data_IF_309907497463
#
_entry.id   IF_309907497463
#
_cell.length_a   1.000
_cell.length_b   1.000
_cell.length_c   1.000
_cell.angle_alpha   90.00
_cell.angle_beta   90.00
_cell.angle_gamma   90.00
#
_symmetry.space_group_name_H-M   'P 1'
#
loop_
_entity.id
_entity.type
_entity.pdbx_description
1 polymer ?
#
# COMPACT_ATOMS: atom_id res chain seq x y z
N UNK A 1 24.88 1.53 13.56
CA UNK A 1 25.65 2.53 11.97
C UNK A 1 24.51 2.37 10.99
N UNK A 2 24.10 3.42 10.53
CA UNK A 2 23.22 3.55 9.40
C UNK A 2 24.29 4.17 7.90
N UNK A 3 23.76 3.07 7.02
CA UNK A 3 24.37 3.54 5.89
C UNK A 3 23.39 4.23 4.61
N UNK A 4 24.19 4.95 4.27
CA UNK A 4 23.19 5.59 2.68
C UNK A 4 24.08 5.64 1.84
N UNK A 5 22.95 4.82 0.53
CA UNK A 5 23.54 4.25 -0.89
C UNK A 5 22.99 5.15 -1.67
N UNK A 6 23.10 5.77 -2.44
CA UNK A 6 22.93 6.73 -3.40
C UNK A 6 22.52 5.56 -4.82
N UNK A 7 20.94 5.46 -4.99
CA UNK A 7 20.17 5.01 -6.12
C UNK A 7 20.61 5.48 -7.52
N UNK A 8 21.63 4.62 -8.33
CA UNK A 8 22.35 5.53 -9.46
C UNK A 8 21.73 4.98 -10.58
N UNK A 9 21.27 3.91 -10.69
CA UNK A 9 19.89 3.74 -11.64
C UNK A 9 19.16 2.90 -11.18
N UNK A 10 17.89 2.26 -11.89
CA UNK A 10 16.81 1.70 -12.40
C UNK A 10 16.75 0.29 -12.08
N UNK A 11 16.44 -0.47 -11.36
CA UNK A 11 16.65 -2.26 -11.81
C UNK A 11 17.55 -2.84 -10.28
N UNK A 12 18.25 -3.80 -10.41
CA UNK A 12 18.71 -4.81 -9.28
C UNK A 12 20.04 -3.93 -9.47
N UNK A 13 20.16 -3.41 -8.37
CA UNK A 13 21.72 -3.19 -7.79
C UNK A 13 22.79 -4.05 -6.94
N UNK A 14 23.62 -4.62 -7.33
CA UNK A 14 24.71 -5.63 -6.64
C UNK A 14 25.67 -4.42 -5.74
N UNK A 15 25.67 -4.84 -4.33
CA UNK A 15 26.34 -3.84 -3.37
C UNK A 15 27.44 -4.85 -2.70
N UNK A 16 28.68 -4.09 -2.59
CA UNK A 16 29.25 -5.04 -1.62
C UNK A 16 29.74 -4.10 -0.48
N UNK A 17 29.36 -4.38 0.64
CA UNK A 17 29.78 -3.62 2.13
C UNK A 17 30.99 -4.22 2.96
N UNK A 18 32.12 -3.53 2.69
CA UNK A 18 33.36 -3.95 3.85
C UNK A 18 33.65 -3.21 4.79
N UNK A 19 34.13 -4.04 5.90
CA UNK A 19 34.69 -3.12 6.89
C UNK A 19 36.07 -3.49 6.72
N UNK A 20 37.04 -2.57 6.99
CA UNK A 20 38.54 -2.70 7.26
C UNK A 20 38.85 -3.38 8.13
N UNK A 21 39.51 -4.61 7.88
CA UNK A 21 39.96 -5.35 8.97
C UNK A 21 40.99 -4.65 9.91
N UNK A 22 40.81 -4.84 11.19
CA UNK A 22 41.83 -4.66 12.32
C UNK A 22 42.99 -5.45 12.28
N UNK A 23 44.14 -4.81 12.89
CA UNK A 23 46.07 -5.47 12.35
C UNK A 23 45.86 -6.90 13.02
N UNK A 24 44.46 -7.14 14.42
CA UNK A 24 44.58 -8.38 15.25
C UNK A 24 43.61 -9.07 14.95
N UNK A 25 42.59 -8.58 13.66
CA UNK A 25 41.58 -9.76 13.86
C UNK A 25 42.18 -10.90 13.00
N UNK A 26 41.50 -12.04 13.60
CA UNK A 26 42.05 -13.71 13.48
C UNK A 26 40.63 -13.97 12.09
N UNK A 27 39.55 -13.33 11.92
CA UNK A 27 38.18 -13.83 10.63
C UNK A 27 37.69 -12.21 10.14
N UNK A 28 38.41 -12.56 8.77
CA UNK A 28 38.43 -11.25 8.09
C UNK A 28 37.66 -11.66 6.71
N UNK A 29 36.58 -12.85 6.67
CA UNK A 29 35.80 -13.24 6.01
C UNK A 29 34.46 -12.28 6.08
N UNK A 30 34.01 -12.64 7.65
CA UNK A 30 33.14 -11.99 8.05
C UNK A 30 32.90 -9.99 7.80
N UNK A 31 34.14 -9.69 7.30
CA UNK A 31 34.36 -8.10 6.82
C UNK A 31 33.59 -7.49 5.77
N UNK A 32 33.27 -8.64 4.97
CA UNK A 32 32.10 -8.89 3.64
C UNK A 32 30.96 -9.14 3.15
N UNK A 33 30.35 -8.26 3.23
CA UNK A 33 28.91 -8.47 2.76
C UNK A 33 28.34 -8.46 1.72
N UNK A 34 27.96 -9.41 0.56
CA UNK A 34 26.95 -9.20 -0.73
C UNK A 34 25.68 -8.63 -0.24
N UNK A 35 24.89 -8.02 -0.98
CA UNK A 35 23.28 -7.58 -1.06
C UNK A 35 22.96 -6.52 -2.01
N UNK A 36 21.66 -7.19 -2.84
CA UNK A 36 21.31 -6.67 -3.63
C UNK A 36 20.04 -5.65 -3.34
N UNK A 37 19.75 -4.95 -3.59
CA UNK A 37 18.62 -3.94 -3.50
C UNK A 37 18.05 -3.56 -5.12
N UNK A 38 16.67 -3.67 -5.35
CA UNK A 38 16.31 -3.45 -6.46
C UNK A 38 15.58 -1.98 -6.21
N UNK A 39 16.20 -0.83 -7.22
CA UNK A 39 16.07 0.46 -7.16
C UNK A 39 14.57 0.46 -8.47
N UNK A 40 13.71 0.82 -8.00
CA UNK A 40 12.60 1.26 -8.35
C UNK A 40 12.23 2.61 -8.64
N UNK A 41 12.43 3.35 -9.75
CA UNK A 41 12.14 4.73 -9.94
C UNK A 41 10.53 5.00 -10.94
N UNK A 42 9.88 5.27 -9.04
CA UNK A 42 8.68 5.99 -9.47
C UNK A 42 8.69 6.84 -8.81
N UNK A 43 8.70 7.86 -9.50
CA UNK A 43 8.18 9.53 -9.06
C UNK A 43 6.60 8.72 -9.35
N UNK A 44 5.55 9.73 -7.77
CA UNK A 44 4.51 9.24 -7.94
C UNK A 44 3.85 11.48 -7.68
N UNK A 45 3.18 11.31 -9.46
CA UNK A 45 2.34 12.45 -9.18
C UNK A 45 0.80 12.22 -8.93
N UNK A 46 0.67 13.56 -7.70
CA UNK A 46 -0.74 13.19 -7.02
C UNK A 46 -1.34 14.91 -7.03
N UNK A 47 -2.59 14.37 -7.67
CA UNK A 47 -3.52 15.87 -7.39
C UNK A 47 -4.64 15.78 -6.72
N UNK A 48 -4.57 16.48 -5.96
CA UNK A 48 -5.65 17.06 -4.87
C UNK A 48 -6.59 17.97 -5.42
N UNK A 49 -7.95 17.97 -5.61
CA UNK A 49 -9.00 18.59 -6.17
C UNK A 49 -9.47 18.53 -4.86
N UNK A 50 -10.13 19.70 -4.78
CA UNK A 50 -10.58 20.22 -3.25
C UNK A 50 -11.82 20.63 -3.45
N UNK A 51 -13.17 20.17 -2.84
CA UNK A 51 -13.91 21.25 -2.72
C UNK A 51 -14.30 22.30 -1.86
N UNK A 52 -13.19 22.43 -1.09
CA UNK A 52 -13.18 23.88 -0.22
C UNK A 52 -11.73 23.74 0.44
N UNK A 53 -11.51 24.52 1.31
CA UNK A 53 -10.43 25.08 1.98
C UNK A 53 -10.37 24.49 3.07
N UNK A 54 -9.40 23.35 3.54
CA UNK A 54 -9.32 22.90 4.81
C UNK A 54 -7.98 22.40 5.49
N UNK A 55 -7.37 22.31 7.12
CA UNK A 55 -6.45 22.27 6.67
C UNK A 55 -6.09 20.95 6.74
N UNK A 56 -6.59 20.02 6.38
CA UNK A 56 -6.26 18.68 5.97
C UNK A 56 -5.26 18.64 4.45
N UNK A 57 -6.00 19.52 3.85
CA UNK A 57 -5.07 19.35 2.25
C UNK A 57 -3.15 20.15 2.67
N UNK A 58 -3.29 20.85 3.56
CA UNK A 58 -1.73 21.52 3.87
C UNK A 58 -1.32 20.09 4.34
N UNK A 59 -1.71 19.26 5.21
CA UNK A 59 -1.52 18.06 5.99
C UNK A 59 -0.91 17.18 5.38
N UNK A 60 -2.38 16.76 4.29
CA UNK A 60 -1.97 15.82 3.40
C UNK A 60 -1.06 15.94 2.04
N UNK A 61 -0.41 17.14 2.05
CA UNK A 61 0.75 17.55 1.39
C UNK A 61 1.90 17.44 1.65
N UNK A 62 1.96 17.56 3.06
CA UNK A 62 3.28 17.56 3.85
C UNK A 62 3.30 16.20 4.39
N UNK A 63 2.35 15.32 4.73
CA UNK A 63 2.88 13.58 5.05
C UNK A 63 3.36 13.07 3.19
N UNK A 64 2.43 13.74 2.22
CA UNK A 64 3.06 13.30 0.59
C UNK A 64 4.07 13.71 0.44
N UNK A 65 4.73 14.71 0.60
CA UNK A 65 6.08 15.20 -0.29
C UNK A 65 7.21 14.97 0.87
N UNK A 66 7.15 14.40 2.24
CA UNK A 66 7.86 13.64 2.94
C UNK A 66 8.74 12.83 2.43
N UNK A 67 8.50 11.86 1.41
CA UNK A 67 8.97 11.20 0.06
C UNK A 67 9.61 12.44 -0.95
N UNK A 68 10.61 12.29 -0.96
CA UNK A 68 11.14 13.43 -2.01
C UNK A 68 11.00 12.94 -3.70
N UNK A 69 10.44 11.60 -3.67
CA UNK A 69 9.86 11.14 -5.11
C UNK A 69 8.18 11.78 -5.16
N UNK A 70 7.65 11.97 -4.64
CA UNK A 70 6.75 12.33 -4.48
C UNK A 70 6.24 14.08 -4.79
N UNK A 71 5.00 14.48 -5.82
CA UNK A 71 5.06 15.73 -5.82
C UNK A 71 3.50 15.81 -5.95
N UNK A 72 2.77 16.90 -5.17
CA UNK A 72 1.36 17.03 -4.81
C UNK A 72 1.02 18.35 -5.38
N UNK A 73 0.09 18.77 -6.25
CA UNK A 73 -0.58 19.71 -7.12
C UNK A 73 -2.31 19.55 -6.42
N UNK A 74 -2.86 20.74 -5.92
CA UNK A 74 -3.79 21.13 -5.33
C UNK A 74 -4.25 22.07 -6.55
N UNK A 75 -6.03 21.28 -6.83
CA UNK A 75 -6.72 22.94 -7.41
C UNK A 75 -8.01 22.68 -7.36
N UNK A 76 -8.90 23.52 -8.00
CA UNK A 76 -10.13 23.50 -7.87
C UNK A 76 -10.93 22.38 -8.92
N UNK A 77 -12.35 21.73 -8.56
CA UNK A 77 -13.15 20.83 -9.72
C UNK A 77 -12.81 21.24 -10.86
N UNK A 78 -13.32 22.48 -10.97
CA UNK A 78 -13.45 23.05 -12.38
C UNK A 78 -12.45 22.91 -13.64
N UNK A 79 -11.14 22.93 -13.03
CA UNK A 79 -9.69 22.81 -13.55
C UNK A 79 -8.72 21.39 -13.79
N UNK A 80 -9.71 20.62 -13.07
CA UNK A 80 -9.07 19.39 -12.48
C UNK A 80 -9.46 18.53 -14.01
N UNK A 81 -10.84 18.09 -14.51
CA UNK A 81 -10.71 17.29 -15.53
C UNK A 81 -9.52 17.31 -17.07
N UNK A 82 -9.08 18.28 -16.79
CA UNK A 82 -8.36 18.58 -18.15
C UNK A 82 -7.09 18.15 -18.10
N UNK A 83 -6.70 18.43 -16.28
CA UNK A 83 -4.91 17.42 -16.21
C UNK A 83 -4.89 16.39 -15.39
N UNK A 84 -6.05 15.68 -15.51
CA UNK A 84 -6.58 14.19 -14.56
C UNK A 84 -4.97 13.14 -15.23
N UNK A 85 -4.87 13.35 -16.69
CA UNK A 85 -4.12 12.26 -17.13
C UNK A 85 -2.55 12.15 -16.74
N UNK A 86 -1.98 13.44 -16.34
CA UNK A 86 -0.60 13.90 -15.74
C UNK A 86 -0.77 12.98 -14.29
N UNK A 87 -1.43 12.41 -13.99
CA UNK A 87 -1.04 12.45 -12.80
C UNK A 87 -1.75 10.65 -12.37
N UNK A 88 -0.91 9.99 -10.89
CA UNK A 88 -0.87 8.76 -11.01
C UNK A 88 -2.25 8.32 -10.13
N UNK A 89 -2.22 9.44 -9.06
CA UNK A 89 -3.22 9.00 -7.75
C UNK A 89 -4.18 10.65 -7.70
N UNK A 90 -5.40 10.34 -7.87
CA UNK A 90 -6.26 11.90 -7.91
C UNK A 90 -6.98 11.47 -6.58
N UNK A 91 -6.34 12.62 -5.27
CA UNK A 91 -7.06 12.94 -4.49
C UNK A 91 -8.61 13.96 -4.48
N UNK A 92 -9.97 13.53 -4.07
CA UNK A 92 -10.88 13.95 -4.01
C UNK A 92 -10.97 14.24 -2.65
N UNK A 93 -10.86 15.72 -2.49
CA UNK A 93 -11.16 16.31 -0.63
C UNK A 93 -12.77 17.16 -0.66
N UNK A 94 -13.68 16.45 0.06
CA UNK A 94 -14.95 16.93 0.32
C UNK A 94 -15.76 17.03 -0.98
N UNK A 95 -15.99 15.82 -2.17
CA UNK A 95 -16.46 16.06 -3.10
C UNK A 95 -18.09 16.79 -3.21
N UNK A 96 -18.19 17.21 -3.87
CA UNK A 96 -19.80 18.43 -4.17
C UNK A 96 -19.72 17.82 -5.68
N UNK A 97 -21.26 18.70 -5.52
CA UNK A 97 -21.73 18.61 -7.14
C UNK A 97 -20.88 19.27 -8.51
N UNK A 98 -19.78 19.77 -8.16
CA UNK A 98 -18.65 20.89 -9.12
C UNK A 98 -18.15 19.35 -9.44
N UNK A 99 -17.49 18.42 -8.96
CA UNK A 99 -16.87 17.25 -9.16
C UNK A 99 -17.28 16.58 -10.42
N UNK A 100 -18.79 16.74 -11.00
CA UNK A 100 -19.06 15.90 -12.08
C UNK A 100 -18.75 15.95 -13.02
N UNK A 101 -17.77 17.05 -13.84
CA UNK A 101 -16.79 16.12 -14.78
C UNK A 101 -15.62 15.44 -14.36
N UNK A 102 -14.84 15.54 -13.02
CA UNK A 102 -13.69 14.85 -12.77
C UNK A 102 -14.31 13.30 -12.86
N UNK A 103 -15.35 13.06 -11.74
CA UNK A 103 -15.92 11.94 -11.74
C UNK A 103 -15.89 11.07 -13.14
N UNK A 104 -16.85 11.91 -14.12
CA UNK A 104 -16.55 11.04 -15.66
C UNK A 104 -15.45 10.89 -16.05
N UNK A 105 -14.60 11.62 -16.00
CA UNK A 105 -12.76 11.62 -16.34
C UNK A 105 -12.15 10.56 -16.01
N UNK A 106 -12.46 10.43 -14.15
CA UNK A 106 -11.84 9.08 -13.76
C UNK A 106 -12.08 7.72 -13.56
N UNK A 107 -13.53 7.69 -14.23
CA UNK A 107 -13.81 6.75 -14.97
C UNK A 107 -13.67 6.53 -16.18
N UNK A 108 -13.55 7.21 -16.86
CA UNK A 108 -12.86 7.20 -18.54
C UNK A 108 -11.35 7.00 -18.41
N UNK A 109 -10.61 7.27 -17.86
CA UNK A 109 -9.33 7.46 -17.73
C UNK A 109 -8.91 6.30 -16.89
N UNK A 110 -9.73 5.56 -16.58
CA UNK A 110 -9.58 4.18 -15.80
C UNK A 110 -8.97 4.86 -14.20
N UNK A 111 -8.49 5.95 -13.61
CA UNK A 111 -7.61 6.40 -12.73
C UNK A 111 -8.06 5.93 -11.25
N UNK A 112 -6.69 5.44 -10.74
CA UNK A 112 -6.69 5.51 -9.29
C UNK A 112 -7.20 6.58 -8.36
N UNK A 113 -7.85 6.73 -7.35
CA UNK A 113 -8.47 7.45 -6.48
C UNK A 113 -8.57 7.37 -4.87
N UNK A 114 -8.32 8.59 -4.23
CA UNK A 114 -8.77 8.33 -3.11
C UNK A 114 -9.65 9.91 -2.22
N UNK A 115 -10.64 9.26 -1.74
CA UNK A 115 -11.90 9.89 -1.80
C UNK A 115 -11.73 10.53 -0.10
N UNK A 116 -11.83 11.52 0.12
CA UNK A 116 -12.20 12.16 1.87
C UNK A 116 -12.91 12.61 1.76
N UNK A 117 -14.05 12.33 2.84
CA UNK A 117 -15.37 13.07 3.06
C UNK A 117 -15.33 13.59 4.71
N UNK A 118 -16.62 14.07 4.61
CA UNK A 118 -16.48 14.87 5.85
C UNK A 118 -17.95 16.01 5.53
N UNK A 119 -17.97 16.91 6.84
CA UNK A 119 -19.09 17.59 6.90
C UNK A 119 -19.74 18.30 5.81
N UNK A 120 -19.03 18.62 4.77
CA UNK A 120 -19.38 19.21 3.70
C UNK A 120 -19.09 18.74 2.73
N UNK A 121 -19.56 17.35 2.40
CA UNK A 121 -19.44 16.48 1.34
C UNK A 121 -20.86 15.94 0.78
N UNK A 122 -21.12 16.28 -0.07
CA UNK A 122 -22.53 16.60 -0.97
C UNK A 122 -22.92 14.75 -1.26
N UNK A 123 -23.00 14.22 -0.11
CA UNK A 123 -23.65 12.20 -0.30
C UNK A 123 -24.89 12.10 -1.57
N UNK A 124 -25.36 13.28 -1.78
CA UNK A 124 -26.78 12.55 -2.65
C UNK A 124 -25.80 13.20 -4.17
N UNK A 125 -24.83 14.05 -4.55
CA UNK A 125 -24.18 14.04 -5.88
C UNK A 125 -23.33 12.37 -5.99
N UNK A 126 -22.45 11.94 -4.79
CA UNK A 126 -21.56 11.12 -4.74
C UNK A 126 -22.46 9.98 -4.86
N UNK A 127 -23.79 9.35 -4.18
CA UNK A 127 -23.93 8.04 -4.29
C UNK A 127 -24.89 7.90 -5.89
N UNK A 128 -24.54 9.33 -6.74
CA UNK A 128 -25.28 9.37 -8.02
C UNK A 128 -23.87 8.95 -9.04
N UNK A 129 -22.58 9.80 -8.85
CA UNK A 129 -21.54 9.89 -9.56
C UNK A 129 -20.98 8.59 -9.29
N UNK A 130 -20.63 7.76 -9.03
CA UNK A 130 -20.05 6.36 -8.76
C UNK A 130 -20.58 5.18 -8.18
N UNK A 131 -20.46 4.01 -8.25
CA UNK A 131 -21.45 2.80 -7.83
C UNK A 131 -20.34 1.80 -6.67
N UNK A 132 -19.40 2.32 -6.24
CA UNK A 132 -18.47 1.73 -5.65
C UNK A 132 -18.68 1.57 -4.21
N UNK A 133 -19.43 2.90 -3.46
CA UNK A 133 -20.05 2.88 -1.87
C UNK A 133 -21.08 4.21 -2.07
N UNK A 134 -21.70 4.27 -0.93
CA UNK A 134 -22.86 4.97 -0.66
C UNK A 134 -23.08 5.36 0.52
N UNK A 135 -23.53 6.21 0.74
CA UNK A 135 -23.81 7.20 2.45
C UNK A 135 -25.33 7.61 2.11
N UNK A 136 -26.48 7.32 2.99
CA UNK A 136 -27.70 7.53 3.40
C UNK A 136 -27.45 8.81 4.74
N UNK A 137 -27.42 9.94 4.66
CA UNK A 137 -26.94 11.08 5.32
C UNK A 137 -27.96 11.76 6.31
N UNK A 138 -28.31 11.65 7.00
CA UNK A 138 -29.22 13.05 7.43
C UNK A 138 -28.41 14.11 7.89
N UNK A 139 -28.92 15.27 8.18
CA UNK A 139 -28.24 17.01 8.17
C UNK A 139 -27.72 16.79 9.77
N UNK A 140 -26.75 16.07 9.99
CA UNK A 140 -26.23 16.18 11.46
C UNK A 140 -24.84 15.78 11.01
N UNK A 141 -24.16 15.92 12.07
CA UNK A 141 -22.90 15.73 11.79
C UNK A 141 -22.65 14.55 13.08
N UNK A 142 -21.42 14.08 13.26
CA UNK A 142 -20.98 12.96 14.45
C UNK A 142 -19.56 12.69 14.44
N UNK A 143 -18.88 12.20 15.70
CA UNK A 143 -17.70 12.09 16.36
C UNK A 143 -17.37 10.91 15.62
N UNK A 144 -16.36 10.52 15.16
CA UNK A 144 -16.24 9.12 14.76
C UNK A 144 -14.62 8.91 15.52
N UNK A 145 -13.92 7.82 16.07
CA UNK A 145 -12.89 7.43 16.18
C UNK A 145 -12.54 5.87 15.40
N UNK A 146 -11.05 5.60 15.72
CA UNK A 146 -10.38 4.36 14.45
C UNK A 146 -10.32 3.67 15.31
N UNK A 147 -10.51 2.41 15.07
CA UNK A 147 -9.88 1.13 15.36
C UNK A 147 -9.11 0.56 14.29
N UNK A 148 -7.69 0.47 14.05
CA UNK A 148 -6.78 -0.63 13.36
C UNK A 148 -7.52 -1.83 12.94
N UNK A 149 -8.03 -2.38 11.87
CA UNK A 149 -7.80 -3.84 11.43
C UNK A 149 -7.05 -4.34 11.60
N UNK A 150 -6.13 -5.94 12.07
CA UNK A 150 -5.18 -6.13 12.25
C UNK A 150 -5.22 -7.43 11.16
N UNK A 151 -6.80 -7.42 10.59
CA UNK A 151 -7.00 -8.61 9.17
C UNK A 151 -6.14 -7.90 8.20
N UNK A 152 -6.39 -6.47 7.83
CA UNK A 152 -5.83 -5.58 6.40
C UNK A 152 -4.15 -6.66 5.99
N UNK A 153 -4.53 -6.71 5.12
CA UNK A 153 -3.39 -7.55 4.00
C UNK A 153 -2.70 -6.91 3.29
N UNK A 154 -3.10 -5.78 2.24
CA UNK A 154 -2.60 -5.30 0.97
C UNK A 154 -1.43 -5.09 1.18
N UNK A 155 -1.01 -4.31 2.40
CA UNK A 155 0.25 -4.16 2.83
C UNK A 155 0.19 -3.89 4.52
N UNK A 156 1.51 -3.70 4.90
CA UNK A 156 1.67 -3.52 6.76
C UNK A 156 1.89 -2.33 6.55
N UNK A 157 0.68 -2.12 7.63
CA UNK A 157 0.50 -0.82 8.83
C UNK A 157 1.16 -1.16 10.16
N UNK A 158 2.05 -0.06 10.56
CA UNK A 158 2.45 -0.02 11.34
C UNK A 158 1.29 0.91 12.67
N UNK A 159 0.91 0.10 14.27
CA UNK A 159 0.43 0.48 14.33
C UNK A 159 0.72 1.80 15.58
N UNK A 160 0.32 2.95 15.19
CA UNK A 160 0.41 4.47 15.15
C UNK A 160 -0.52 5.15 16.60
N UNK A 161 -1.22 4.27 17.31
CA UNK A 161 -2.01 4.65 18.28
C UNK A 161 -3.30 5.55 17.76
N UNK A 162 -3.93 4.87 16.65
CA UNK A 162 -5.30 4.73 15.71
C UNK A 162 -6.74 5.54 17.12
N UNK A 163 -6.67 4.40 18.29
CA UNK A 163 -7.51 4.33 19.14
C UNK A 163 -7.58 5.87 19.93
N UNK A 164 -6.03 6.35 20.26
CA UNK A 164 -5.78 7.37 20.65
C UNK A 164 -6.05 8.92 20.45
N UNK A 165 -6.20 8.51 18.88
CA UNK A 165 -6.25 9.78 18.07
C UNK A 165 -7.77 10.67 17.93
N UNK A 166 -7.64 11.66 18.16
CA UNK A 166 -8.77 12.56 18.30
C UNK A 166 -9.73 12.29 17.44
N UNK A 167 -11.41 12.55 17.87
CA UNK A 167 -12.17 12.27 17.03
C UNK A 167 -12.64 12.88 15.74
N UNK A 168 -12.35 12.20 14.37
CA UNK A 168 -12.83 13.10 13.25
C UNK A 168 -14.24 13.31 12.98
N UNK A 169 -14.72 13.99 12.13
CA UNK A 169 -15.90 14.69 12.20
C UNK A 169 -16.41 14.18 10.38
N UNK A 170 -17.87 13.76 10.70
CA UNK A 170 -18.32 13.41 9.33
C UNK A 170 -19.48 13.49 9.33
N UNK A 171 -20.72 13.47 8.21
CA UNK A 171 -22.16 13.39 8.35
C UNK A 171 -22.92 12.14 9.15
N UNK A 172 -23.51 12.03 9.81
CA UNK A 172 -24.28 11.15 10.35
C UNK A 172 -25.14 10.34 9.42
N UNK A 173 -24.85 8.85 9.03
CA UNK A 173 -25.01 7.96 8.86
C UNK A 173 -24.22 6.76 8.04
N UNK A 174 -24.10 5.46 8.01
CA UNK A 174 -23.75 4.15 7.41
C UNK A 174 -23.06 4.70 6.28
N UNK A 175 -21.82 4.30 5.96
CA UNK A 175 -21.31 4.57 5.08
C UNK A 175 -21.45 2.90 4.47
N UNK A 176 -21.93 2.54 3.41
CA UNK A 176 -21.93 1.24 2.91
C UNK A 176 -20.78 1.01 1.38
N UNK A 177 -20.16 -0.05 1.14
CA UNK A 177 -19.41 -0.08 0.53
C UNK A 177 -19.62 -1.90 -0.23
N UNK A 178 -19.90 -1.35 -1.37
CA UNK A 178 -21.13 -1.97 -2.73
C UNK A 178 -20.72 -3.24 -3.41
N UNK A 179 -18.75 -3.15 -3.29
CA UNK A 179 -17.92 -3.70 -4.17
C UNK A 179 -16.78 -4.78 -3.16
N UNK A 180 -15.99 -5.48 -3.50
CA UNK A 180 -15.10 -6.23 -2.67
C UNK A 180 -14.33 -5.02 -2.14
N UNK A 181 -13.93 -5.18 -0.96
CA UNK A 181 -12.95 -3.79 -0.20
C UNK A 181 -11.69 -4.49 0.92
N UNK A 182 -11.28 -3.64 1.59
CA UNK A 182 -10.50 -4.09 2.98
C UNK A 182 -10.48 -3.19 3.20
N UNK A 183 -10.97 -3.18 4.60
CA UNK A 183 -11.36 -2.25 6.02
C UNK A 183 -9.82 -2.06 6.47
N UNK A 184 -9.17 -1.01 6.82
CA UNK A 184 -7.76 -0.34 7.47
C UNK A 184 -8.39 0.01 8.66
N UNK A 185 -9.39 0.81 8.91
CA UNK A 185 -9.73 1.42 9.89
C UNK A 185 -10.87 1.17 10.31
N UNK A 186 -11.46 0.89 11.47
CA UNK A 186 -13.12 0.51 11.69
C UNK A 186 -13.10 1.62 12.37
N UNK A 187 -14.88 2.00 12.17
CA UNK A 187 -15.65 3.45 12.70
C UNK A 187 -15.97 2.88 13.92
N UNK A 188 -15.46 3.89 15.20
CA UNK A 188 -16.06 3.49 16.35
C UNK A 188 -16.85 4.79 16.42
N UNK A 189 -18.27 5.11 17.22
CA UNK A 189 -19.31 6.21 17.72
C UNK A 189 -19.37 5.48 19.34
N UNK A 190 -18.57 6.79 20.23
CA UNK A 190 -19.36 6.57 21.47
C UNK A 190 -18.49 5.30 22.21
N UNK A 191 -17.53 4.74 20.87
CA UNK A 191 -16.66 4.01 22.04
C UNK A 191 -17.31 2.02 21.21
N UNK A 192 -18.39 1.95 20.76
CA UNK A 192 -19.03 1.51 19.95
C UNK A 192 -18.35 0.94 18.44
N UNK A 193 -18.13 -0.14 17.90
CA UNK A 193 -17.73 -0.69 16.84
C UNK A 193 -19.22 -0.07 16.05
N UNK A 194 -19.06 0.44 15.05
CA UNK A 194 -20.10 0.81 13.70
C UNK A 194 -19.74 -0.29 12.96
N UNK A 195 -20.60 -0.48 12.14
CA UNK A 195 -20.32 -1.74 10.62
C UNK A 195 -19.66 -1.00 9.82
N UNK A 196 -19.51 0.08 9.78
CA UNK A 196 -19.32 1.42 8.97
C UNK A 196 -17.62 1.17 8.54
N UNK A 197 -16.93 1.05 7.65
CA UNK A 197 -15.57 1.00 7.56
C UNK A 197 -15.45 3.04 7.63
N UNK A 198 -14.09 3.46 8.71
CA UNK A 198 -13.60 4.61 8.08
C UNK A 198 -12.97 4.73 7.39
N UNK A 199 -12.26 3.98 7.25
CA UNK A 199 -10.78 4.06 6.15
C UNK A 199 -10.88 2.58 5.15
N UNK A 200 -11.34 2.72 4.20
CA UNK A 200 -11.25 1.18 3.47
C UNK A 200 -10.39 1.50 1.63
N UNK A 201 -10.09 0.27 1.29
CA UNK A 201 -9.55 0.12 0.16
C UNK A 201 -10.51 -0.51 -0.87
N UNK A 202 -10.21 -0.29 -1.93
CA UNK A 202 -11.63 -0.92 -3.02
C UNK A 202 -10.95 -1.21 -4.81
N UNK A 203 -10.64 -2.44 -5.01
CA UNK A 203 -10.01 -2.83 -6.43
C UNK A 203 -10.94 -3.30 -7.16
N UNK A 204 -11.00 -2.34 -8.23
CA UNK A 204 -11.92 -2.87 -9.32
C UNK A 204 -11.40 -2.57 -10.73
N UNK A 205 -11.57 -4.00 -11.73
CA UNK A 205 -10.83 -3.58 -13.27
C UNK A 205 -9.61 -3.35 -12.97
N UNK A 206 -8.72 -3.44 -12.23
CA UNK A 206 -7.15 -3.12 -12.29
C UNK A 206 -7.19 -1.49 -11.92
N UNK A 207 -7.74 -0.77 -11.19
CA UNK A 207 -7.92 0.65 -10.53
C UNK A 207 -7.74 0.24 -8.88
N UNK A 208 -7.16 1.32 -8.61
CA UNK A 208 -7.56 1.26 -6.50
C UNK A 208 -8.39 2.38 -6.24
N UNK A 209 -8.82 2.41 -5.48
CA UNK A 209 -9.97 3.63 -4.85
C UNK A 209 -9.68 3.12 -3.39
N UNK A 210 -9.64 4.20 -2.81
CA UNK A 210 -9.75 4.50 -0.97
C UNK A 210 -10.54 5.23 -1.03
N UNK A 211 -11.32 5.09 0.14
CA UNK A 211 -12.43 6.29 0.92
C UNK A 211 -11.90 6.10 2.20
N UNK A 212 -12.18 7.45 2.80
CA UNK A 212 -11.80 7.75 4.34
C UNK A 212 -12.95 8.98 4.56
N UNK A 213 -13.95 8.36 5.20
CA UNK A 213 -15.22 9.18 6.15
C UNK A 213 -14.42 9.76 7.53
N UNK A 214 -14.33 11.07 7.23
CA UNK A 214 -13.97 11.73 8.36
C UNK A 214 -12.94 13.14 8.24
N UNK A 215 -13.35 14.39 8.39
CA UNK A 215 -12.06 15.23 8.26
C UNK A 215 -11.75 15.56 9.63
N UNK A 216 -11.39 16.57 9.42
CA UNK A 216 -9.96 16.81 10.75
C UNK A 216 -8.60 16.17 11.22
N UNK A 217 -7.98 15.41 10.13
CA UNK A 217 -7.07 14.47 10.26
C UNK A 217 -5.88 15.20 10.35
N UNK A 218 -5.87 16.58 10.46
CA UNK A 218 -4.51 17.56 10.99
C UNK A 218 -4.28 17.64 12.28
N UNK A 219 -5.18 16.97 12.76
CA UNK A 219 -4.96 16.60 14.29
C UNK A 219 -4.42 15.53 14.88
N UNK A 220 -5.01 13.96 13.84
CA UNK A 220 -3.88 13.10 14.04
C UNK A 220 -2.67 12.96 14.09
N UNK A 221 -2.28 13.96 13.10
CA UNK A 221 -0.84 14.21 12.56
C UNK A 221 -0.11 14.95 13.76
N UNK A 222 -0.73 16.26 14.12
CA UNK A 222 -0.42 16.81 15.78
C UNK A 222 -0.55 16.00 16.56
N UNK A 223 -1.59 15.10 16.98
CA UNK A 223 -1.17 14.01 17.58
C UNK A 223 0.02 13.19 17.88
N UNK A 224 0.17 12.94 16.92
CA UNK A 224 0.90 12.01 16.58
C UNK A 224 2.33 12.33 16.84
N UNK A 225 3.07 13.67 16.51
CA UNK A 225 4.34 14.52 17.01
C UNK A 225 4.00 14.80 18.24
N UNK A 226 2.64 14.90 19.17
CA UNK A 226 3.04 15.18 20.78
C UNK A 226 3.42 13.77 21.48
N UNK A 227 2.81 12.96 20.73
CA UNK A 227 3.35 11.33 21.55
C UNK A 227 4.64 11.16 21.30
N UNK A 228 5.05 10.95 19.74
CA UNK A 228 6.80 10.71 19.89
C UNK A 228 7.36 11.59 19.23
N UNK A 229 7.06 12.85 19.35
CA UNK A 229 7.75 13.71 19.11
C UNK A 229 8.45 14.28 17.30
N UNK A 230 7.69 13.13 16.21
CA UNK A 230 7.94 12.62 15.49
C UNK A 230 7.10 12.83 14.61
N UNK A 231 6.58 13.62 13.58
CA UNK A 231 5.47 13.07 12.28
C UNK A 231 5.75 11.64 11.65
N UNK A 232 6.78 11.23 11.88
CA UNK A 232 7.15 9.86 10.75
C UNK A 232 6.51 8.85 10.86
N UNK A 233 5.64 8.82 11.72
CA UNK A 233 4.51 7.41 12.13
C UNK A 233 3.36 7.80 11.37
N UNK A 234 2.99 8.85 11.23
CA UNK A 234 1.20 9.39 10.72
C UNK A 234 2.04 9.51 9.24
N UNK A 235 3.15 10.62 8.70
CA UNK A 235 3.17 10.43 7.29
C UNK A 235 4.00 8.99 6.71
N UNK A 236 4.40 8.20 7.21
CA UNK A 236 4.40 6.90 6.46
C UNK A 236 3.55 6.30 6.62
N UNK A 237 1.93 6.40 7.39
CA UNK A 237 0.72 5.73 6.97
C UNK A 237 0.29 6.17 5.68
N UNK A 238 0.69 7.97 5.47
CA UNK A 238 -0.47 8.69 4.49
C UNK A 238 0.52 7.92 2.87
N UNK A 239 1.77 8.10 3.71
CA UNK A 239 2.91 7.69 2.26
C UNK A 239 2.20 5.89 1.96
N UNK A 240 2.32 4.74 2.78
CA UNK A 240 1.78 3.76 2.32
C UNK A 240 0.68 3.96 1.55
N UNK A 241 0.05 4.24 2.04
CA UNK A 241 -1.79 4.64 0.97
C UNK A 241 -1.33 5.17 -0.20
N UNK A 242 -0.59 6.14 -0.32
CA UNK A 242 -0.15 6.93 -1.64
C UNK A 242 -0.12 5.73 -2.38
N UNK A 243 1.33 5.32 -1.73
CA UNK A 243 2.48 4.38 -2.88
C UNK A 243 1.44 3.15 -3.47
N UNK A 244 0.49 2.70 -2.57
CA UNK A 244 -0.31 1.73 -2.91
C UNK A 244 -1.33 1.84 -3.87
N UNK A 245 -2.16 3.30 -4.04
CA UNK A 245 -2.64 3.46 -4.38
C UNK A 245 -2.41 4.10 -5.99
N UNK A 246 -1.08 4.78 -6.11
CA UNK A 246 -0.05 5.41 -7.45
C UNK A 246 0.18 4.13 -8.34
N UNK A 247 0.16 3.40 -7.71
CA UNK A 247 1.09 2.08 -8.06
C UNK A 247 0.21 1.49 -9.14
N UNK A 248 0.69 1.25 -10.25
CA UNK A 248 -0.54 0.75 -11.46
C UNK A 248 0.13 -0.90 -11.53
N UNK A 249 1.36 -1.53 -10.45
CA UNK A 249 1.37 -2.79 -10.53
C UNK A 249 -0.05 -3.23 -10.20
N UNK A 250 -0.48 -4.40 -11.16
CA UNK A 250 -1.70 -5.21 -10.61
C UNK A 250 -1.18 -6.03 -9.47
N UNK A 251 -1.80 -5.91 -8.12
CA UNK A 251 -1.71 -6.67 -7.69
C UNK A 251 -1.35 -8.12 -7.88
N UNK A 252 -0.35 -8.99 -7.33
CA UNK A 252 -0.20 -9.94 -8.02
C UNK A 252 -1.37 -11.22 -6.89
N UNK A 253 -1.65 -12.02 -7.59
CA UNK A 253 -2.50 -13.59 -6.80
C UNK A 253 -1.33 -14.16 -6.06
N UNK A 254 -0.07 -14.14 -6.56
CA UNK A 254 1.13 -14.75 -6.02
C UNK A 254 2.32 -13.81 -5.82
N UNK A 255 2.64 -13.77 -4.46
CA UNK A 255 3.33 -12.85 -3.71
C UNK A 255 4.52 -13.65 -3.08
N UNK A 256 5.38 -13.42 -3.63
CA UNK A 256 6.62 -14.04 -3.27
C UNK A 256 7.96 -13.10 -2.69
N UNK A 257 8.33 -13.96 -1.58
CA UNK A 257 9.45 -13.55 -0.42
C UNK A 257 10.98 -14.66 -0.86
N UNK A 258 12.11 -13.62 -1.40
CA UNK A 258 13.08 -14.51 -1.34
C UNK A 258 14.19 -13.34 -0.78
N UNK A 259 15.20 -14.57 -0.59
CA UNK A 259 16.42 -13.50 -0.87
C UNK A 259 17.32 -13.66 -1.95
N UNK A 260 17.89 -12.36 -2.59
CA UNK A 260 19.04 -12.10 -3.27
C UNK A 260 20.03 -13.37 -3.45
N UNK A 261 20.63 -13.14 -2.38
CA UNK A 261 21.61 -13.90 -1.84
C UNK A 261 21.64 -14.57 -0.69
N UNK A 262 21.33 -16.10 -0.85
CA UNK A 262 21.65 -17.16 0.59
C UNK A 262 23.23 -17.60 0.60
N UNK A 263 23.59 -18.04 2.10
CA UNK A 263 25.33 -18.41 2.66
C UNK A 263 24.97 -19.65 2.66
N UNK A 264 25.97 -20.57 2.80
CA UNK A 264 26.48 -22.06 2.37
C UNK A 264 26.02 -22.41 3.98
N UNK A 265 25.81 -21.72 5.04
CA UNK A 265 25.67 -22.00 6.28
C UNK A 265 24.03 -21.46 6.74
N UNK A 266 23.46 -20.97 5.69
CA UNK A 266 22.01 -20.41 6.27
C UNK A 266 21.04 -21.67 5.46
N UNK A 267 19.97 -21.84 5.76
CA UNK A 267 18.76 -22.45 5.19
C UNK A 267 18.45 -21.88 4.22
N UNK A 268 18.30 -22.13 2.86
CA UNK A 268 17.60 -21.39 1.54
C UNK A 268 16.19 -21.88 1.68
N UNK A 269 15.69 -20.59 2.13
CA UNK A 269 13.47 -20.80 1.69
C UNK A 269 13.21 -19.68 1.17
N UNK A 270 12.27 -20.04 0.18
CA UNK A 270 11.52 -18.99 -0.34
C UNK A 270 10.05 -19.69 0.05
N UNK A 271 9.85 -18.25 0.36
CA UNK A 271 8.15 -18.34 0.88
C UNK A 271 7.36 -17.52 -0.59
N UNK A 272 5.74 -17.72 -0.35
CA UNK A 272 4.70 -17.69 -1.30
C UNK A 272 3.63 -17.10 -0.49
N UNK A 273 2.77 -16.31 -1.02
CA UNK A 273 1.11 -16.03 -0.41
C UNK A 273 0.54 -16.11 -2.15
N UNK A 274 -0.54 -17.15 -1.80
CA UNK A 274 -1.71 -17.03 -2.67
C UNK A 274 -2.67 -16.68 -2.32
N UNK A 275 -3.25 -15.62 -3.11
CA UNK A 275 -4.99 -15.30 -2.82
C UNK A 275 -5.55 -15.65 -4.29
N UNK A 276 -6.67 -15.78 -3.43
CA UNK A 276 -7.79 -16.25 -4.35
C UNK A 276 -8.27 -14.88 -5.33
N UNK A 277 -9.79 -14.89 -5.68
CA UNK A 277 -10.10 -14.09 -6.94
C UNK A 277 -10.20 -13.41 -6.60
N UNK A 278 -10.87 -13.33 -4.91
CA UNK A 278 -11.39 -12.06 -3.60
C UNK A 278 -10.32 -11.64 -3.23
N UNK A 279 -8.99 -11.49 -3.45
CA UNK A 279 -7.70 -11.23 -2.44
C UNK A 279 -7.85 -12.04 -1.41
N UNK A 280 -8.32 -13.05 -0.83
CA UNK A 280 -8.36 -13.65 0.02
C UNK A 280 -6.99 -15.05 0.05
N UNK A 281 -6.81 -15.40 1.31
CA UNK A 281 -5.38 -15.89 1.27
C UNK A 281 -6.19 -17.56 0.67
N UNK A 282 -5.34 -18.29 -0.13
CA UNK A 282 -5.99 -19.59 -0.32
C UNK A 282 -5.28 -21.05 0.29
N UNK A 283 -5.54 -20.76 1.45
CA UNK A 283 -4.59 -22.24 1.95
C UNK A 283 -5.25 -23.83 1.16
N UNK A 284 -5.80 -24.03 -0.06
CA UNK A 284 -6.12 -24.84 -0.80
C UNK A 284 -5.15 -25.20 -1.92
N UNK A 285 -4.67 -23.82 -2.46
CA UNK A 285 -3.61 -24.08 -3.39
C UNK A 285 -2.45 -24.57 -3.52
N UNK A 286 -2.08 -25.64 -4.78
CA UNK A 286 -0.89 -25.83 -4.59
C UNK A 286 0.22 -25.13 -5.55
N UNK A 287 0.87 -24.91 -4.97
CA UNK A 287 1.94 -24.09 -5.64
C UNK A 287 3.88 -25.32 -5.61
N UNK A 288 4.13 -24.71 -6.77
CA UNK A 288 5.67 -25.44 -6.96
C UNK A 288 6.62 -24.70 -7.50
N UNK A 289 7.64 -24.22 -7.40
CA UNK A 289 8.98 -23.66 -7.31
C UNK A 289 9.78 -24.43 -8.54
N UNK A 290 9.84 -24.46 -9.93
CA UNK A 290 10.64 -24.10 -10.63
C UNK A 290 12.18 -23.88 -10.26
N UNK A 291 13.40 -24.30 -10.25
CA UNK A 291 14.39 -23.80 -10.07
C UNK A 291 15.47 -24.24 -11.19
N UNK A 292 16.28 -23.46 -11.80
CA UNK A 292 16.84 -23.44 -13.59
C UNK A 292 18.15 -22.96 -12.75
N UNK A 293 19.34 -23.77 -12.92
CA UNK A 293 20.58 -23.15 -12.76
C UNK A 293 21.07 -22.26 -14.18
N UNK A 294 21.57 -21.05 -14.22
CA UNK A 294 21.92 -20.27 -14.79
C UNK A 294 23.19 -20.47 -15.91
N UNK A 295 23.79 -21.58 -15.66
CA UNK A 295 25.13 -21.88 -16.08
C UNK A 295 24.74 -23.41 -16.62
N UNK A 296 24.28 -24.25 -16.17
CA UNK A 296 23.92 -26.16 -16.47
C UNK A 296 22.97 -26.28 -17.26
N UNK A 297 21.91 -25.14 -16.71
CA UNK A 297 20.96 -25.24 -17.37
C UNK A 297 19.63 -26.40 -16.44
N UNK A 298 20.34 -26.91 -15.57
CA UNK A 298 19.55 -28.25 -15.22
C UNK A 298 18.55 -27.18 -14.19
N UNK A 299 17.24 -27.97 -14.50
CA UNK A 299 15.77 -27.49 -13.84
C UNK A 299 15.33 -28.34 -12.97
N UNK A 300 15.28 -28.41 -11.82
CA UNK A 300 14.83 -28.72 -10.82
C UNK A 300 13.43 -27.90 -9.94
N UNK A 301 12.31 -29.53 -9.52
CA UNK A 301 11.15 -28.82 -8.71
C UNK A 301 10.88 -29.02 -7.38
N UNK A 302 10.53 -28.24 -7.03
CA UNK A 302 9.92 -28.36 -5.63
C UNK A 302 8.48 -27.86 -5.09
N UNK A 303 8.13 -28.59 -4.05
CA UNK A 303 6.76 -28.36 -3.85
C UNK A 303 6.79 -27.04 -2.51
N UNK A 304 5.83 -26.23 -2.85
CA UNK A 304 6.09 -25.16 -1.82
C UNK A 304 4.48 -25.79 -0.90
N UNK A 305 5.54 -26.19 0.77
CA UNK A 305 4.30 -26.66 1.74
C UNK A 305 3.74 -25.51 2.64
N UNK A 306 2.49 -25.75 2.54
CA UNK A 306 1.69 -25.03 3.63
C UNK A 306 2.55 -24.95 4.88
N UNK A 307 2.68 -23.87 5.27
CA UNK A 307 3.03 -23.19 7.16
C UNK A 307 1.36 -22.51 7.22
N UNK A 308 1.48 -21.49 8.14
CA UNK A 308 0.23 -20.73 8.67
C UNK A 308 -0.54 -19.92 7.74
N UNK A 309 0.03 -19.32 7.18
CA UNK A 309 -0.60 -17.67 6.11
C UNK A 309 0.47 -18.25 4.82
N UNK A 310 1.28 -19.01 4.58
CA UNK A 310 2.04 -18.58 3.70
C UNK A 310 2.37 -19.81 2.90
N UNK A 311 3.48 -20.35 2.37
CA UNK A 311 3.62 -21.27 1.31
C UNK A 311 5.23 -21.22 1.70
N UNK A 312 6.04 -22.30 1.83
CA UNK A 312 7.60 -22.26 2.06
C UNK A 312 7.89 -23.58 1.27
N UNK A 313 8.88 -22.97 0.53
CA UNK A 313 9.84 -24.67 -0.23
C UNK A 313 11.65 -24.43 0.52
N UNK A 314 12.09 -25.26 0.96
CA UNK A 314 13.58 -25.38 1.40
C UNK A 314 13.90 -25.90 0.21
N UNK A 315 15.35 -25.24 -0.28
CA UNK A 315 15.57 -25.22 -1.42
C UNK A 315 17.54 -25.71 -1.14
N UNK A 316 17.70 -26.05 -0.12
CA UNK A 316 19.03 -26.80 0.87
C UNK A 316 19.69 -27.68 -0.20
N UNK A 317 19.41 -28.33 -0.98
CA UNK A 317 20.15 -29.37 -2.01
C UNK A 317 20.62 -28.94 -3.26
N UNK A 318 20.25 -27.50 -3.34
CA UNK A 318 20.86 -27.07 -4.37
C UNK A 318 22.54 -26.37 -4.22
N UNK A 319 23.18 -26.87 -4.88
CA UNK A 319 24.65 -26.55 -5.17
C UNK A 319 24.56 -24.96 -5.25
N UNK A 320 26.07 -24.35 -4.85
CA UNK A 320 26.68 -23.26 -4.89
C UNK A 320 26.53 -22.65 -6.41
N UNK A 321 25.66 -22.19 -6.78
CA UNK A 321 25.29 -21.45 -8.07
C UNK A 321 24.73 -20.30 -8.39
N UNK A 322 24.33 -19.56 -9.43
CA UNK A 322 23.36 -18.72 -9.72
C UNK A 322 22.02 -18.86 -10.57
N UNK A 323 20.99 -19.04 -10.03
CA UNK A 323 19.73 -19.68 -10.05
C UNK A 323 18.72 -19.11 -10.41
N UNK A 324 18.26 -19.11 -11.46
CA UNK A 324 16.50 -18.33 -11.80
C UNK A 324 15.71 -19.32 -11.34
N UNK A 325 14.48 -18.94 -10.99
CA UNK A 325 13.51 -19.37 -10.15
C UNK A 325 11.73 -19.17 -10.89
N UNK A 326 10.96 -20.25 -10.97
CA UNK A 326 9.57 -19.66 -11.30
C UNK A 326 8.53 -20.33 -10.24
N UNK A 327 7.77 -19.57 -9.56
CA UNK A 327 6.55 -20.16 -9.12
C UNK A 327 5.56 -20.12 -9.90
N UNK A 328 4.77 -21.51 -9.82
CA UNK A 328 3.50 -21.58 -10.30
C UNK A 328 2.45 -21.79 -9.42
N UNK A 329 1.12 -21.92 -9.81
CA UNK A 329 0.31 -22.23 -9.26
C UNK A 329 -0.49 -23.57 -10.17
N UNK A 330 -0.69 -24.76 -9.60
CA UNK A 330 -1.17 -26.03 -10.51
C UNK A 330 -2.30 -25.64 -10.40
N UNK A 331 -2.77 -26.06 -11.96
CA UNK A 331 -4.48 -25.62 -12.75
C UNK A 331 -4.80 -24.50 -12.83
N UNK A 332 -3.59 -23.58 -12.77
CA UNK A 332 -3.98 -22.23 -12.81
C UNK A 332 -3.02 -21.50 -13.76
N UNK A 333 -3.25 -20.61 -14.61
CA UNK A 333 -2.08 -19.49 -15.70
C UNK A 333 -1.43 -18.80 -14.85
N UNK A 334 -1.03 -18.96 -13.54
CA UNK A 334 -0.79 -18.46 -12.82
C UNK A 334 0.67 -18.05 -12.46
N UNK A 335 1.86 -17.67 -12.99
CA UNK A 335 3.38 -17.62 -12.53
C UNK A 335 4.13 -16.90 -12.30
N UNK A 336 4.98 -16.57 -11.41
CA UNK A 336 5.79 -15.46 -11.33
C UNK A 336 7.49 -15.66 -11.36
N UNK A 337 8.20 -14.78 -12.02
CA UNK A 337 9.61 -15.47 -12.38
C UNK A 337 10.29 -14.27 -11.41
#
# INVERSE_FOLDING_TARGET
MTLSLPAQSVGLQDYTAAITPLLVEKNKVNNIKRFAVDVIEQTTTVLIVRGMLHPDIGMLTKAITTNQQRSVTFIKPQDAAAVLNDYQLVILYQPNSAFGPVYKQLKKLKKNSFVFTGVKTDWNFINKAQNYYSKEVVNQNERITARLNTGYGAFGISPIGFSDFPPLQTKFGSLYINTPHQTILEQYVDGIASESPMLATIEVEGTRHAIWDGQDLWKWRSQSYRDTQSFEGFDTFIGKMVQYLGSNKRRSRLEVNSGSFYYNNTPITISAQYFDKSFVFDPRAELEITVVDTKTKKSTVFPLLLKNNFYEAGLNSLEPSAYSYTISVKNQQIARI
#
